data_IF_299437000415
#
_entry.id   IF_299437000415
#
_cell.length_a   1.000
_cell.length_b   1.000
_cell.length_c   1.000
_cell.angle_alpha   90.00
_cell.angle_beta   90.00
_cell.angle_gamma   90.00
#
_symmetry.space_group_name_H-M   'P 1'
#
loop_
_entity.id
_entity.type
_entity.pdbx_description
1 polymer ?
#
# COMPACT_ATOMS: atom_id res chain seq x y z
N UNK A 1 -7.86 115.33 -90.07
CA UNK A 1 -7.93 116.54 -89.25
C UNK A 1 -8.69 117.63 -89.95
N UNK A 2 -9.88 118.21 -89.16
CA UNK A 2 -9.39 119.08 -88.08
C UNK A 2 -11.23 118.82 -87.34
N UNK A 3 -12.00 118.58 -86.04
CA UNK A 3 -13.03 119.07 -85.48
C UNK A 3 -14.34 118.38 -85.85
N UNK A 4 -15.39 118.44 -85.10
CA UNK A 4 -16.43 119.06 -84.79
C UNK A 4 -17.56 118.06 -85.35
N UNK A 5 -18.79 117.88 -84.81
CA UNK A 5 -20.13 118.25 -83.34
C UNK A 5 -21.06 117.48 -83.76
N UNK A 6 -22.02 117.54 -82.31
CA UNK A 6 -23.28 117.31 -82.14
C UNK A 6 -24.22 117.26 -83.44
N UNK A 7 -25.00 116.97 -83.78
CA UNK A 7 -26.89 116.57 -84.26
C UNK A 7 -27.99 116.28 -83.74
N UNK A 8 -28.74 117.06 -83.42
CA UNK A 8 -30.07 116.74 -82.83
C UNK A 8 -30.75 116.13 -83.88
N UNK A 9 -31.11 114.78 -83.45
CA UNK A 9 -32.26 113.75 -84.35
C UNK A 9 -33.74 113.69 -83.60
N UNK A 10 -34.47 114.61 -84.21
CA UNK A 10 -36.33 114.53 -83.69
C UNK A 10 -36.78 114.26 -84.64
N UNK A 11 -37.48 113.26 -84.50
CA UNK A 11 -38.30 112.21 -85.57
C UNK A 11 -39.24 111.39 -85.07
N UNK A 12 -40.46 111.38 -85.71
CA UNK A 12 -41.54 110.66 -85.30
C UNK A 12 -42.28 109.70 -83.77
N UNK A 13 -43.34 110.52 -83.76
CA UNK A 13 -43.98 110.51 -82.12
C UNK A 13 -44.53 109.19 -82.21
N UNK A 14 -45.34 108.52 -83.66
CA UNK A 14 -46.25 107.25 -83.27
C UNK A 14 -45.83 105.54 -83.51
N UNK A 15 -44.29 105.50 -82.89
CA UNK A 15 -43.80 103.64 -83.01
C UNK A 15 -43.50 103.77 -81.35
N UNK A 16 -43.86 104.27 -80.72
CA UNK A 16 -42.85 104.10 -78.84
C UNK A 16 -44.37 103.32 -78.59
N UNK A 17 -45.07 103.43 -78.71
CA UNK A 17 -46.04 102.71 -78.00
C UNK A 17 -46.16 101.18 -78.40
N UNK A 18 -46.08 101.11 -79.78
CA UNK A 18 -45.86 99.35 -79.68
C UNK A 18 -44.37 98.38 -79.40
N UNK A 19 -43.59 99.53 -79.42
CA UNK A 19 -42.48 98.96 -78.18
C UNK A 19 -42.17 99.17 -76.93
N UNK A 20 -43.27 99.77 -76.06
CA UNK A 20 -43.36 99.61 -74.45
C UNK A 20 -44.40 98.29 -74.61
N UNK A 21 -45.45 98.24 -75.28
CA UNK A 21 -46.31 97.39 -75.17
C UNK A 21 -45.34 95.61 -75.54
N UNK A 22 -45.16 95.59 -76.86
CA UNK A 22 -43.86 94.80 -76.97
C UNK A 22 -42.86 94.77 -76.15
N UNK A 23 -42.25 95.16 -75.66
CA UNK A 23 -40.97 95.34 -74.34
C UNK A 23 -41.74 94.94 -73.16
N UNK A 24 -42.56 95.33 -72.86
CA UNK A 24 -43.51 94.65 -71.83
C UNK A 24 -43.64 93.47 -71.29
N UNK A 25 -44.36 92.47 -72.47
CA UNK A 25 -44.80 91.18 -73.00
C UNK A 25 -43.55 90.40 -73.04
N UNK A 26 -42.34 91.27 -73.96
CA UNK A 26 -40.95 90.08 -73.73
C UNK A 26 -40.45 90.06 -72.07
N UNK A 27 -40.53 91.50 -71.65
CA UNK A 27 -40.05 90.93 -69.96
C UNK A 27 -40.69 90.54 -69.60
N UNK A 28 -42.12 90.02 -69.23
CA UNK A 28 -43.14 89.45 -68.78
C UNK A 28 -42.81 88.10 -69.09
N UNK A 29 -42.80 87.67 -70.16
CA UNK A 29 -42.54 86.34 -70.93
C UNK A 29 -41.27 85.98 -70.10
N UNK A 30 -39.84 86.85 -70.33
CA UNK A 30 -38.79 86.63 -69.94
C UNK A 30 -38.65 86.21 -67.96
N UNK A 31 -39.72 87.42 -67.20
CA UNK A 31 -40.23 87.21 -66.05
C UNK A 31 -40.45 85.13 -66.01
N UNK A 32 -41.25 84.83 -66.70
CA UNK A 32 -42.16 83.62 -66.81
C UNK A 32 -41.23 82.80 -66.69
N UNK A 33 -40.33 82.99 -67.63
CA UNK A 33 -39.02 81.78 -67.60
C UNK A 33 -38.16 82.18 -66.80
N UNK A 34 -37.62 83.09 -66.35
CA UNK A 34 -36.86 82.94 -65.21
C UNK A 34 -37.76 82.72 -63.82
N UNK A 35 -38.31 82.44 -63.61
CA UNK A 35 -39.45 81.75 -62.25
C UNK A 35 -39.84 80.55 -62.47
N UNK A 36 -39.99 80.20 -63.74
CA UNK A 36 -40.25 78.90 -64.19
C UNK A 36 -38.89 78.04 -64.23
N UNK A 37 -37.69 78.40 -64.78
CA UNK A 37 -36.48 78.15 -64.47
C UNK A 37 -35.80 78.49 -63.13
N UNK A 38 -36.07 79.27 -62.19
CA UNK A 38 -35.65 78.99 -60.95
C UNK A 38 -37.07 77.79 -60.38
N UNK A 39 -37.89 77.46 -60.17
CA UNK A 39 -38.60 76.35 -60.12
C UNK A 39 -38.30 75.11 -60.36
N UNK A 40 -37.72 74.99 -61.85
CA UNK A 40 -37.12 73.71 -62.46
C UNK A 40 -35.88 73.56 -61.62
N UNK A 41 -34.79 74.21 -61.41
CA UNK A 41 -33.57 74.26 -60.69
C UNK A 41 -33.65 74.11 -59.67
N UNK A 42 -34.88 74.41 -58.50
CA UNK A 42 -34.89 73.90 -57.08
C UNK A 42 -35.23 72.39 -57.17
N UNK A 43 -36.42 72.39 -58.20
CA UNK A 43 -37.17 70.80 -58.24
C UNK A 43 -36.10 69.87 -58.66
N UNK A 44 -34.75 69.88 -59.15
CA UNK A 44 -33.79 69.30 -59.88
C UNK A 44 -32.92 68.94 -58.57
N UNK A 45 -32.53 69.86 -57.74
CA UNK A 45 -31.75 70.25 -56.65
C UNK A 45 -32.17 69.50 -55.71
N UNK A 46 -33.27 69.40 -55.35
CA UNK A 46 -34.77 68.68 -54.35
C UNK A 46 -34.66 67.31 -54.54
N UNK A 47 -34.65 66.70 -55.64
CA UNK A 47 -34.80 65.44 -56.59
C UNK A 47 -33.14 64.79 -56.50
N UNK A 48 -32.12 65.58 -56.89
CA UNK A 48 -30.93 65.20 -56.55
C UNK A 48 -30.41 64.82 -55.40
N UNK A 49 -31.26 65.94 -54.03
CA UNK A 49 -30.77 65.33 -52.49
C UNK A 49 -31.81 64.38 -51.79
N UNK A 50 -32.84 64.13 -52.31
CA UNK A 50 -33.79 62.85 -52.22
C UNK A 50 -32.80 61.76 -52.86
N UNK A 51 -32.96 61.82 -54.14
CA UNK A 51 -31.89 60.28 -54.58
C UNK A 51 -30.57 60.09 -53.49
N UNK A 52 -29.81 61.18 -53.22
CA UNK A 52 -28.54 61.17 -52.51
C UNK A 52 -29.16 60.49 -51.49
N UNK A 53 -30.21 60.83 -50.60
CA UNK A 53 -30.75 60.21 -49.33
C UNK A 53 -31.20 59.26 -49.49
N UNK A 54 -31.79 58.67 -50.58
CA UNK A 54 -32.29 57.16 -50.98
C UNK A 54 -30.86 56.17 -50.85
N UNK A 55 -29.82 56.77 -51.31
CA UNK A 55 -28.37 56.08 -51.96
C UNK A 55 -27.96 55.51 -49.90
N UNK A 56 -27.87 57.12 -49.54
CA UNK A 56 -27.42 57.03 -48.32
C UNK A 56 -28.07 55.83 -47.13
N UNK A 57 -29.70 55.85 -47.62
CA UNK A 57 -30.73 54.92 -46.41
C UNK A 57 -30.33 53.41 -47.06
N UNK A 58 -30.24 53.41 -48.48
CA UNK A 58 -29.90 51.85 -48.37
C UNK A 58 -28.44 51.37 -48.77
N UNK A 59 -27.66 52.50 -48.62
CA UNK A 59 -26.45 51.89 -48.17
C UNK A 59 -26.44 51.63 -46.26
N UNK A 60 -26.94 52.75 -45.38
CA UNK A 60 -27.21 52.52 -44.13
C UNK A 60 -28.07 51.02 -43.71
N UNK A 61 -28.81 50.73 -44.53
CA UNK A 61 -29.60 49.54 -44.37
C UNK A 61 -28.92 48.47 -44.05
N UNK A 62 -27.99 48.47 -45.63
CA UNK A 62 -27.14 47.47 -46.35
C UNK A 62 -25.96 47.12 -44.98
N UNK A 63 -25.53 47.91 -44.35
CA UNK A 63 -24.87 48.01 -43.01
C UNK A 63 -25.44 47.65 -41.88
N UNK A 64 -26.79 47.78 -41.51
CA UNK A 64 -27.49 47.36 -40.54
C UNK A 64 -27.44 45.48 -40.78
N UNK A 65 -27.92 45.76 -41.84
CA UNK A 65 -28.19 43.82 -42.54
C UNK A 65 -26.89 43.28 -41.69
N UNK A 66 -25.72 43.77 -42.55
CA UNK A 66 -24.31 43.23 -42.09
C UNK A 66 -23.80 43.08 -40.96
N UNK A 67 -24.08 44.20 -40.11
CA UNK A 67 -23.89 44.03 -38.45
C UNK A 67 -24.58 42.71 -37.98
N UNK A 68 -26.13 42.74 -37.85
CA UNK A 68 -26.98 42.26 -37.41
C UNK A 68 -26.67 40.61 -37.81
N UNK A 69 -26.02 40.13 -38.86
CA UNK A 69 -25.63 38.86 -39.60
C UNK A 69 -24.15 38.71 -38.47
N UNK A 70 -23.47 39.65 -38.47
CA UNK A 70 -22.42 39.23 -37.32
C UNK A 70 -22.57 39.36 -35.44
N UNK A 71 -23.86 40.03 -35.65
CA UNK A 71 -24.23 39.87 -33.96
C UNK A 71 -24.88 38.56 -33.90
N UNK A 72 -25.32 37.63 -34.81
CA UNK A 72 -26.03 36.51 -34.34
C UNK A 72 -25.07 35.59 -34.53
N UNK A 73 -23.72 35.77 -35.92
CA UNK A 73 -22.50 34.45 -35.52
C UNK A 73 -21.94 34.92 -34.37
N UNK A 74 -22.00 35.97 -33.38
CA UNK A 74 -21.17 35.92 -31.63
C UNK A 74 -21.84 35.42 -30.95
N UNK A 75 -23.43 36.01 -31.04
CA UNK A 75 -24.27 35.15 -30.12
C UNK A 75 -23.76 33.43 -30.01
N UNK A 76 -24.41 32.79 -31.43
CA UNK A 76 -23.87 31.48 -31.46
C UNK A 76 -22.59 30.80 -31.23
N UNK A 77 -21.44 31.55 -31.24
CA UNK A 77 -20.13 31.15 -30.56
C UNK A 77 -20.07 31.34 -28.79
N UNK A 78 -21.03 32.62 -28.83
CA UNK A 78 -20.69 32.79 -27.21
C UNK A 78 -21.71 31.42 -26.77
N UNK A 79 -22.76 31.13 -27.56
CA UNK A 79 -23.46 29.57 -26.71
C UNK A 79 -23.17 28.96 -26.68
N UNK A 80 -21.71 28.68 -27.79
CA UNK A 80 -21.16 27.10 -27.96
C UNK A 80 -20.10 27.00 -26.94
N UNK A 81 -19.37 28.58 -26.86
CA UNK A 81 -18.08 28.81 -25.65
C UNK A 81 -18.62 28.72 -23.92
N UNK A 82 -20.27 28.55 -23.96
CA UNK A 82 -20.47 28.67 -22.48
C UNK A 82 -21.07 27.36 -22.58
N UNK A 83 -21.48 26.31 -23.83
CA UNK A 83 -21.50 24.83 -23.61
C UNK A 83 -20.39 24.43 -23.17
N UNK A 84 -18.99 24.33 -24.23
CA UNK A 84 -17.28 23.94 -23.88
C UNK A 84 -17.19 24.32 -22.59
N UNK A 85 -17.74 25.62 -22.20
CA UNK A 85 -17.33 25.59 -20.42
C UNK A 85 -17.78 25.43 -19.17
N UNK A 86 -19.30 25.03 -19.36
CA UNK A 86 -19.78 24.09 -18.59
C UNK A 86 -19.36 22.61 -18.60
N UNK A 87 -19.21 21.61 -19.76
CA UNK A 87 -18.58 20.81 -20.31
C UNK A 87 -17.16 20.66 -19.48
N UNK A 88 -16.32 21.16 -19.54
CA UNK A 88 -15.01 21.31 -19.04
C UNK A 88 -15.14 21.39 -17.54
N UNK A 89 -16.17 22.41 -17.33
CA UNK A 89 -16.32 22.22 -15.27
C UNK A 89 -16.87 20.89 -14.67
N UNK A 90 -17.26 20.02 -15.64
CA UNK A 90 -17.97 19.43 -15.17
C UNK A 90 -16.73 18.28 -14.72
N UNK A 91 -15.83 18.18 -16.33
CA UNK A 91 -14.49 17.11 -16.37
C UNK A 91 -13.67 17.49 -15.28
N UNK A 92 -13.66 18.84 -14.85
CA UNK A 92 -13.08 19.46 -13.67
C UNK A 92 -13.57 18.54 -12.08
N UNK A 93 -14.36 18.52 -12.18
CA UNK A 93 -15.43 18.47 -11.00
C UNK A 93 -14.91 16.69 -10.46
N UNK A 94 -15.32 16.10 -11.90
CA UNK A 94 -15.01 14.66 -11.40
C UNK A 94 -13.56 13.69 -11.35
N UNK A 95 -12.55 15.02 -11.85
CA UNK A 95 -11.07 14.66 -11.54
C UNK A 95 -10.64 14.78 -10.45
N UNK A 96 -11.22 15.98 -9.77
CA UNK A 96 -11.46 16.02 -8.54
C UNK A 96 -11.71 15.51 -6.89
N UNK A 97 -12.73 14.58 -7.58
CA UNK A 97 -13.18 13.91 -6.60
C UNK A 97 -12.57 12.68 -6.81
N UNK A 98 -12.16 12.35 -8.64
CA UNK A 98 -11.08 11.51 -8.31
C UNK A 98 -9.70 11.11 -7.40
N UNK A 99 -9.57 12.40 -7.55
CA UNK A 99 -7.80 12.43 -6.77
C UNK A 99 -7.85 12.24 -5.64
N UNK A 100 -9.07 12.85 -4.62
CA UNK A 100 -9.35 12.84 -3.30
C UNK A 100 -9.56 11.57 -2.98
N UNK A 101 -10.72 10.38 -3.54
CA UNK A 101 -10.46 9.67 -3.54
C UNK A 101 -9.16 8.16 -3.55
N UNK A 102 -8.47 8.49 -4.61
CA UNK A 102 -7.20 8.14 -4.87
C UNK A 102 -6.08 8.41 -3.88
N UNK A 103 -6.24 9.72 -3.05
CA UNK A 103 -5.65 10.23 -1.92
C UNK A 103 -5.63 9.66 -0.81
N UNK A 104 -7.09 9.13 -0.62
CA UNK A 104 -8.25 8.42 0.71
C UNK A 104 -7.47 6.98 0.71
N UNK A 105 -7.59 6.59 -0.16
CA UNK A 105 -6.89 5.00 -0.63
C UNK A 105 -5.73 4.52 -0.13
N UNK A 106 -4.44 5.91 -1.00
CA UNK A 106 -2.70 5.76 -0.22
C UNK A 106 -2.76 6.08 1.02
N UNK A 107 -3.16 7.12 1.62
CA UNK A 107 -3.23 7.67 2.84
C UNK A 107 -3.44 6.49 4.26
N UNK A 108 -4.39 5.77 3.97
CA UNK A 108 -5.16 5.07 4.89
C UNK A 108 -4.13 3.54 4.84
N UNK A 109 -4.40 3.15 3.76
CA UNK A 109 -4.41 1.55 3.82
C UNK A 109 -2.53 0.91 3.31
N UNK A 110 -2.05 2.04 2.73
CA UNK A 110 -0.60 1.33 2.15
C UNK A 110 0.05 1.94 3.44
N UNK A 111 -0.04 3.06 4.14
CA UNK A 111 1.17 3.42 5.80
C UNK A 111 1.19 2.60 6.93
N UNK A 112 -0.52 2.15 6.89
CA UNK A 112 -0.36 1.49 8.66
C UNK A 112 0.27 -0.15 8.28
N UNK A 113 -0.41 -0.39 6.79
CA UNK A 113 0.00 -1.97 6.53
C UNK A 113 2.14 -1.75 6.51
N UNK A 114 2.58 -0.82 5.71
CA UNK A 114 3.91 -1.18 5.42
C UNK A 114 4.55 -0.81 7.11
N UNK A 115 4.03 0.01 7.25
CA UNK A 115 4.45 0.35 9.47
C UNK A 115 4.67 -1.04 9.99
N UNK A 116 3.26 -2.07 9.88
CA UNK A 116 3.15 -3.19 10.45
C UNK A 116 4.34 -4.05 9.66
N UNK A 117 4.38 -3.98 8.63
CA UNK A 117 5.51 -5.02 7.93
C UNK A 117 6.93 -4.89 8.73
N UNK A 118 7.15 -3.09 8.49
CA UNK A 118 8.36 -2.69 9.06
C UNK A 118 8.70 -3.25 10.36
N UNK A 119 7.37 -3.13 11.47
CA UNK A 119 7.74 -3.23 13.11
C UNK A 119 7.84 -5.34 12.68
N UNK A 120 7.19 -5.87 12.30
CA UNK A 120 7.50 -7.09 12.53
C UNK A 120 8.60 -7.99 12.02
N UNK A 121 9.52 -6.79 10.82
CA UNK A 121 10.64 -6.75 10.36
C UNK A 121 12.20 -7.02 11.17
N UNK A 122 11.68 -5.57 12.01
CA UNK A 122 12.77 -4.85 13.10
C UNK A 122 13.01 -5.92 13.90
N UNK A 123 11.46 -6.53 14.03
CA UNK A 123 12.22 -7.32 15.65
C UNK A 123 12.14 -9.29 15.06
N UNK A 124 12.75 -9.36 14.30
CA UNK A 124 13.59 -10.86 13.43
C UNK A 124 14.76 -10.31 14.26
N UNK A 125 15.30 -9.72 13.20
CA UNK A 125 16.91 -9.27 13.84
C UNK A 125 17.28 -8.99 15.12
N UNK A 126 16.69 -8.50 16.03
CA UNK A 126 16.53 -8.59 17.87
C UNK A 126 16.55 -10.09 18.24
N UNK A 127 15.51 -10.86 17.60
CA UNK A 127 15.06 -12.22 18.36
C UNK A 127 16.47 -13.15 17.93
N UNK A 128 16.97 -13.35 16.43
CA UNK A 128 17.59 -14.12 16.06
C UNK A 128 19.12 -13.66 16.26
N UNK A 129 19.37 -12.81 16.95
CA UNK A 129 20.77 -12.27 17.62
C UNK A 129 20.83 -12.34 18.75
N UNK A 130 19.58 -12.43 19.71
CA UNK A 130 19.33 -13.12 21.18
C UNK A 130 20.06 -14.90 20.55
N UNK A 131 18.99 -15.22 19.97
CA UNK A 131 19.08 -16.72 20.20
C UNK A 131 21.05 -17.23 19.38
N UNK A 132 21.41 -16.57 18.76
CA UNK A 132 22.43 -16.39 18.21
C UNK A 132 23.94 -16.33 19.00
N UNK A 133 23.81 -15.20 19.85
CA UNK A 133 24.40 -14.48 21.21
C UNK A 133 24.37 -16.07 22.09
N UNK A 134 23.57 -16.75 22.57
CA UNK A 134 23.33 -17.40 23.73
C UNK A 134 23.42 -19.16 23.10
N UNK A 135 23.63 -19.01 21.94
CA UNK A 135 23.34 -20.59 20.64
C UNK A 135 24.93 -21.53 21.71
N UNK A 136 25.83 -21.09 22.30
CA UNK A 136 26.59 -22.05 23.21
C UNK A 136 26.26 -22.50 24.12
N UNK A 137 25.52 -21.59 24.83
CA UNK A 137 24.99 -21.69 26.02
C UNK A 137 23.67 -23.17 26.01
N UNK A 138 23.05 -22.82 25.18
CA UNK A 138 21.66 -23.78 24.31
C UNK A 138 22.35 -24.93 24.59
N UNK A 139 23.26 -25.43 23.02
CA UNK A 139 24.11 -26.51 22.95
C UNK A 139 25.09 -27.04 24.20
N UNK A 140 25.17 -26.61 25.33
CA UNK A 140 25.65 -27.36 26.14
C UNK A 140 24.57 -28.20 26.83
N UNK A 141 23.23 -27.99 26.74
CA UNK A 141 22.28 -29.05 27.66
C UNK A 141 21.64 -29.46 26.36
N UNK A 142 22.03 -29.94 25.28
CA UNK A 142 21.61 -31.05 24.20
C UNK A 142 22.56 -31.80 24.40
N UNK A 143 22.00 -33.13 23.84
CA UNK A 143 22.84 -34.43 24.38
C UNK A 143 22.59 -35.15 22.84
N UNK A 144 23.35 -36.79 22.39
CA UNK A 144 23.42 -37.47 22.07
C UNK A 144 23.07 -38.67 22.75
N UNK A 145 21.57 -38.94 23.05
CA UNK A 145 21.35 -39.87 23.31
C UNK A 145 21.73 -41.68 22.69
N UNK A 146 22.39 -42.64 22.96
CA UNK A 146 22.32 -43.85 22.65
C UNK A 146 21.58 -44.97 23.71
N UNK A 147 21.47 -46.30 22.98
CA UNK A 147 21.13 -47.32 24.07
C UNK A 147 22.24 -48.39 23.48
N UNK A 148 22.90 -48.56 22.25
CA UNK A 148 24.00 -49.86 21.81
C UNK A 148 25.10 -49.90 22.42
N UNK A 149 25.40 -50.89 22.16
CA UNK A 149 27.22 -51.37 22.99
C UNK A 149 28.14 -49.93 22.38
N UNK A 150 27.79 -49.96 21.05
CA UNK A 150 28.76 -49.24 20.19
C UNK A 150 28.18 -47.85 20.32
N UNK A 151 28.94 -46.93 19.91
CA UNK A 151 29.18 -45.43 20.10
C UNK A 151 27.75 -45.27 20.00
N UNK A 152 27.58 -45.38 18.61
CA UNK A 152 26.71 -44.59 17.42
C UNK A 152 25.81 -45.77 16.50
N UNK A 153 25.72 -46.79 16.84
CA UNK A 153 24.51 -47.86 16.01
C UNK A 153 23.23 -47.23 16.45
N UNK A 154 22.87 -46.29 17.20
CA UNK A 154 21.24 -45.84 16.88
C UNK A 154 21.38 -44.60 18.11
N UNK A 155 21.35 -43.21 17.06
CA UNK A 155 21.41 -42.31 18.03
C UNK A 155 20.06 -41.41 17.94
N UNK A 156 20.06 -40.66 18.98
CA UNK A 156 19.02 -39.80 19.25
C UNK A 156 19.14 -38.64 19.92
N UNK A 157 18.70 -37.40 20.18
CA UNK A 157 18.33 -36.37 20.86
C UNK A 157 18.00 -36.74 22.24
N UNK A 158 18.58 -35.85 22.73
CA UNK A 158 18.26 -35.37 24.45
C UNK A 158 18.26 -34.25 24.67
N UNK A 159 17.91 -33.57 25.63
CA UNK A 159 18.15 -32.20 26.76
C UNK A 159 18.26 -32.31 27.86
N UNK A 160 18.61 -31.68 28.44
CA UNK A 160 18.56 -31.44 30.08
C UNK A 160 17.81 -30.40 30.27
N UNK A 161 16.77 -30.18 31.57
CA UNK A 161 15.88 -29.35 32.04
C UNK A 161 16.78 -29.26 33.96
N UNK A 162 16.24 -27.46 33.63
CA UNK A 162 16.44 -27.61 35.06
C UNK A 162 14.66 -27.24 36.02
N UNK A 163 14.65 -28.26 36.97
CA UNK A 163 13.55 -28.02 37.57
C UNK A 163 13.61 -28.55 39.13
N UNK A 164 12.80 -27.70 39.85
CA UNK A 164 12.98 -28.05 41.51
C UNK A 164 14.42 -28.21 42.05
N UNK A 165 15.38 -27.28 41.88
CA UNK A 165 17.12 -27.21 41.88
C UNK A 165 17.29 -29.14 41.85
N UNK A 166 16.68 -29.52 40.79
CA UNK A 166 17.79 -30.98 40.16
C UNK A 166 17.73 -30.73 38.49
N UNK A 167 18.36 -31.55 38.04
CA UNK A 167 18.87 -31.45 36.34
C UNK A 167 18.27 -32.95 35.55
N UNK A 168 17.18 -32.81 35.16
CA UNK A 168 16.66 -33.89 34.57
C UNK A 168 17.24 -33.80 32.50
N UNK A 169 17.04 -35.40 32.15
CA UNK A 169 17.51 -35.63 31.04
C UNK A 169 16.33 -35.95 30.22
N UNK A 170 16.07 -35.04 29.36
CA UNK A 170 14.76 -35.82 28.14
C UNK A 170 14.79 -35.65 27.05
N UNK A 171 13.84 -36.66 26.53
CA UNK A 171 13.86 -37.17 25.20
C UNK A 171 12.51 -37.90 24.77
N UNK A 172 12.52 -37.96 23.03
CA UNK A 172 10.97 -38.58 22.71
C UNK A 172 11.13 -40.20 23.30
N UNK A 173 9.93 -40.81 23.91
CA UNK A 173 9.55 -41.63 24.46
C UNK A 173 9.73 -42.70 23.25
N UNK A 174 9.41 -42.54 21.92
CA UNK A 174 9.59 -43.68 21.31
C UNK A 174 11.08 -44.09 21.13
N UNK A 175 12.33 -42.94 21.29
CA UNK A 175 13.22 -43.47 21.12
C UNK A 175 13.36 -44.70 22.35
N UNK A 176 13.07 -44.46 23.64
CA UNK A 176 13.19 -44.99 24.59
C UNK A 176 12.46 -46.40 24.52
N UNK A 177 11.44 -46.58 24.04
CA UNK A 177 10.72 -47.50 23.60
C UNK A 177 11.52 -48.31 22.78
N UNK A 178 11.87 -47.98 21.53
CA UNK A 178 12.21 -48.95 20.57
C UNK A 178 13.65 -49.70 20.76
N UNK A 179 13.80 -49.59 22.09
CA UNK A 179 15.47 -49.60 22.39
C UNK A 179 15.38 -50.44 24.09
N UNK A 180 14.25 -50.23 24.55
CA UNK A 180 13.78 -50.50 25.98
C UNK A 180 14.14 -51.66 26.67
N UNK A 181 15.30 -52.74 27.06
CA UNK A 181 15.08 -54.42 27.30
C UNK A 181 15.86 -54.82 26.07
N UNK A 182 16.27 -54.39 25.11
CA UNK A 182 16.57 -54.73 23.72
C UNK A 182 18.58 -54.69 23.69
N UNK A 183 18.59 -53.79 23.92
CA UNK A 183 20.77 -53.26 24.29
C UNK A 183 20.99 -52.22 25.10
N UNK A 184 21.80 -53.27 26.38
CA UNK A 184 22.32 -52.11 26.96
C UNK A 184 21.68 -51.09 28.02
N UNK A 185 22.49 -50.01 28.60
CA UNK A 185 22.00 -49.33 29.45
C UNK A 185 21.95 -48.12 28.79
N UNK A 186 21.12 -46.96 29.25
CA UNK A 186 21.14 -45.98 27.93
C UNK A 186 22.23 -45.27 28.39
N UNK A 187 22.95 -44.49 27.61
CA UNK A 187 23.79 -43.43 27.73
C UNK A 187 23.74 -41.89 27.13
N UNK A 188 24.28 -41.00 27.91
CA UNK A 188 23.97 -39.67 26.90
C UNK A 188 25.09 -38.90 27.08
N UNK A 189 25.72 -38.19 25.90
CA UNK A 189 27.06 -37.49 25.81
C UNK A 189 26.59 -35.84 25.45
N UNK A 190 27.05 -35.06 25.93
CA UNK A 190 26.66 -33.68 25.88
C UNK A 190 27.45 -33.43 24.45
N UNK A 191 27.12 -32.07 23.89
CA UNK A 191 27.62 -31.84 22.63
C UNK A 191 29.33 -31.75 22.71
N UNK A 192 29.96 -30.75 23.98
CA UNK A 192 31.06 -30.62 23.87
C UNK A 192 31.52 -31.91 25.06
N UNK A 193 31.24 -32.76 25.33
CA UNK A 193 31.80 -33.22 26.54
C UNK A 193 32.58 -34.84 25.45
N UNK A 194 33.49 -35.52 26.07
CA UNK A 194 33.95 -37.16 25.54
C UNK A 194 33.02 -37.95 26.80
N UNK A 195 32.60 -37.36 27.87
CA UNK A 195 32.27 -38.29 28.92
C UNK A 195 30.83 -38.48 28.55
N UNK A 196 30.25 -39.79 28.12
CA UNK A 196 29.14 -40.72 28.58
C UNK A 196 28.55 -40.31 30.35
N UNK A 197 27.33 -39.94 30.22
CA UNK A 197 26.21 -39.98 31.69
C UNK A 197 25.57 -41.38 30.79
N UNK A 198 25.31 -42.17 32.51
CA UNK A 198 24.71 -43.13 32.62
C UNK A 198 23.38 -43.22 33.72
N UNK A 199 21.91 -42.35 33.53
CA UNK A 199 21.07 -42.23 34.13
C UNK A 199 20.22 -43.13 34.29
N UNK A 200 19.64 -43.11 35.36
CA UNK A 200 18.73 -44.13 35.58
C UNK A 200 16.87 -43.48 34.97
N UNK A 201 16.31 -44.48 34.14
CA UNK A 201 14.97 -44.30 33.55
C UNK A 201 14.04 -44.09 34.92
N UNK A 202 13.47 -42.84 34.96
CA UNK A 202 12.42 -42.49 35.69
C UNK A 202 11.06 -42.50 35.26
N UNK A 203 10.96 -42.57 34.00
CA UNK A 203 9.43 -43.08 33.10
C UNK A 203 9.45 -42.55 31.89
N UNK A 204 8.69 -43.38 31.17
CA UNK A 204 8.86 -42.95 29.59
C UNK A 204 7.16 -43.07 29.02
N UNK A 205 6.85 -42.83 27.92
CA UNK A 205 5.56 -43.07 27.62
C UNK A 205 5.92 -42.84 26.09
N UNK A 206 5.24 -43.39 24.76
CA UNK A 206 5.31 -43.46 23.44
C UNK A 206 4.21 -43.74 22.65
N UNK A 207 3.15 -42.45 22.96
CA UNK A 207 2.26 -42.19 22.08
C UNK A 207 2.19 -41.37 20.93
N UNK A 208 2.59 -41.70 20.10
CA UNK A 208 2.95 -40.83 18.80
C UNK A 208 1.61 -39.75 18.59
N UNK A 209 0.04 -40.55 18.12
CA UNK A 209 -0.85 -40.07 17.81
C UNK A 209 -1.39 -38.48 18.86
N UNK A 210 -0.84 -38.57 20.24
CA UNK A 210 -1.34 -38.16 21.52
C UNK A 210 -0.61 -36.69 21.34
N UNK A 211 0.41 -36.64 20.83
CA UNK A 211 1.82 -36.02 21.44
C UNK A 211 2.09 -36.50 22.82
N UNK A 212 2.15 -37.63 23.34
CA UNK A 212 2.41 -38.10 25.05
C UNK A 212 3.58 -39.06 24.38
N UNK A 213 4.52 -38.55 24.11
CA UNK A 213 6.00 -39.09 23.51
C UNK A 213 7.00 -38.77 24.40
N UNK A 214 7.11 -38.99 25.70
CA UNK A 214 8.46 -39.04 26.32
C UNK A 214 9.06 -39.65 26.57
N UNK A 215 10.26 -39.40 27.32
CA UNK A 215 11.12 -40.12 28.34
C UNK A 215 12.08 -39.30 28.97
N UNK A 216 12.57 -39.46 30.80
CA UNK A 216 12.44 -38.90 31.56
C UNK A 216 13.73 -39.67 32.46
N UNK A 217 15.29 -38.99 32.62
CA UNK A 217 16.22 -39.58 33.12
C UNK A 217 16.65 -39.02 33.95
N UNK A 218 17.15 -39.30 35.29
CA UNK A 218 18.16 -38.30 36.07
C UNK A 218 19.70 -39.63 36.67
N UNK A 219 19.98 -38.52 36.91
CA UNK A 219 21.98 -39.26 37.88
C UNK A 219 21.92 -37.93 38.70
N UNK A 220 22.08 -37.92 39.62
CA UNK A 220 23.04 -37.13 40.85
C UNK A 220 24.66 -36.68 40.31
N UNK A 221 24.19 -35.25 40.40
CA UNK A 221 25.47 -34.50 40.46
C UNK A 221 25.25 -33.63 38.91
N UNK A 222 24.62 -33.94 38.38
CA UNK A 222 24.11 -33.33 37.08
C UNK A 222 23.65 -31.59 37.16
N UNK A 223 24.50 -30.95 36.47
CA UNK A 223 24.15 -29.66 36.68
C UNK A 223 23.67 -28.60 35.41
N UNK A 224 22.68 -27.47 35.41
CA UNK A 224 22.68 -26.74 34.34
C UNK A 224 21.12 -27.06 33.86
N UNK A 225 20.82 -27.17 32.84
CA UNK A 225 19.71 -27.63 32.03
C UNK A 225 18.86 -26.36 31.44
N UNK A 226 17.81 -26.14 30.46
CA UNK A 226 16.94 -24.75 29.93
C UNK A 226 16.05 -24.45 31.12
N UNK A 227 16.01 -23.24 30.83
CA UNK A 227 14.59 -22.87 31.55
C UNK A 227 13.42 -23.29 30.60
N UNK A 228 12.24 -23.71 31.26
CA UNK A 228 11.24 -24.04 31.08
C UNK A 228 9.98 -23.30 30.65
N UNK A 229 9.24 -22.92 29.60
CA UNK A 229 8.01 -21.88 29.35
C UNK A 229 6.45 -22.90 28.84
N UNK A 230 5.76 -22.15 29.46
CA UNK A 230 4.34 -22.58 28.67
C UNK A 230 3.75 -21.73 27.69
N UNK A 231 5.19 -20.73 27.42
CA UNK A 231 4.56 -19.52 26.67
C UNK A 231 4.91 -19.63 24.65
N UNK A 232 4.24 -20.58 24.00
CA UNK A 232 4.43 -20.99 23.06
C UNK A 232 4.16 -19.23 22.12
N UNK A 233 5.63 -18.84 21.00
CA UNK A 233 5.92 -17.87 20.16
C UNK A 233 5.56 -18.44 18.74
N UNK A 234 5.52 -17.16 18.14
CA UNK A 234 5.65 -17.39 16.36
C UNK A 234 6.86 -18.42 16.08
N UNK A 235 7.66 -17.81 16.29
CA UNK A 235 8.84 -17.97 16.10
C UNK A 235 9.68 -19.26 17.25
N UNK A 236 10.08 -20.53 16.53
CA UNK A 236 10.04 -21.81 17.10
C UNK A 236 11.61 -22.24 17.19
N UNK A 237 12.03 -23.21 17.40
CA UNK A 237 13.12 -23.71 17.14
C UNK A 237 13.61 -24.67 17.76
N UNK A 238 14.22 -25.78 16.90
CA UNK A 238 14.61 -27.16 17.13
C UNK A 238 16.18 -26.84 17.28
N UNK A 239 16.69 -27.67 18.72
CA UNK A 239 17.75 -27.46 18.44
C UNK A 239 18.72 -29.55 18.96
N UNK A 240 18.88 -29.96 17.51
CA UNK A 240 19.02 -31.12 17.48
C UNK A 240 20.45 -31.71 16.87
N UNK A 241 20.96 -32.90 17.46
CA UNK A 241 21.72 -33.71 17.06
C UNK A 241 21.71 -34.09 15.55
N UNK A 242 22.37 -34.13 14.31
CA UNK A 242 22.09 -34.76 13.54
C UNK A 242 22.85 -35.54 13.29
N UNK A 243 23.05 -36.94 12.86
CA UNK A 243 24.08 -38.24 12.54
C UNK A 243 25.39 -38.00 12.81
N UNK A 244 25.70 -38.56 14.02
CA UNK A 244 27.10 -38.79 14.66
C UNK A 244 28.16 -37.22 14.63
N UNK A 245 27.35 -36.42 15.03
CA UNK A 245 27.84 -35.42 16.24
C UNK A 245 27.62 -33.88 15.82
N UNK A 246 27.16 -33.75 15.02
CA UNK A 246 26.65 -31.69 15.02
C UNK A 246 25.47 -31.29 15.49
N UNK A 247 25.15 -30.50 16.92
CA UNK A 247 24.34 -29.64 16.77
C UNK A 247 23.93 -28.78 16.36
N UNK A 248 22.86 -28.71 15.56
CA UNK A 248 22.48 -27.80 14.68
C UNK A 248 20.83 -26.73 15.57
N UNK A 249 21.01 -25.70 14.94
CA UNK A 249 19.95 -24.86 14.94
C UNK A 249 19.09 -24.62 14.05
N UNK A 250 17.78 -25.12 13.81
CA UNK A 250 16.69 -24.96 12.68
C UNK A 250 15.37 -24.37 12.94
N UNK A 251 14.42 -24.09 12.39
CA UNK A 251 12.91 -23.55 12.73
C UNK A 251 12.47 -25.09 12.20
N UNK A 252 11.48 -24.84 13.68
CA UNK A 252 10.44 -25.41 13.65
C UNK A 252 9.44 -25.57 12.14
N UNK A 253 9.31 -27.21 11.78
CA UNK A 253 8.47 -27.38 10.56
C UNK A 253 9.69 -27.27 8.96
N UNK A 254 10.86 -26.90 9.29
CA UNK A 254 11.49 -27.60 8.52
C UNK A 254 12.08 -29.21 8.11
N UNK A 255 12.26 -29.29 6.85
CA UNK A 255 12.53 -31.00 6.65
C UNK A 255 13.01 -31.63 7.86
N UNK A 256 12.18 -32.99 8.22
CA UNK A 256 12.60 -33.14 9.66
C UNK A 256 13.63 -34.30 9.23
N UNK A 257 14.76 -34.54 9.67
CA UNK A 257 16.26 -35.09 9.54
C UNK A 257 16.16 -35.95 10.96
N UNK A 258 17.01 -37.42 10.60
CA UNK A 258 17.27 -38.63 11.31
C UNK A 258 17.91 -38.28 12.41
N UNK A 259 17.84 -38.35 13.35
CA UNK A 259 18.70 -38.12 14.91
C UNK A 259 17.91 -37.20 15.70
N UNK A 260 16.94 -36.28 15.41
CA UNK A 260 16.66 -35.02 15.98
C UNK A 260 14.91 -35.63 16.93
N UNK A 261 14.54 -36.72 16.67
CA UNK A 261 13.93 -37.01 17.78
C UNK A 261 14.25 -36.99 19.50
N UNK A 262 13.40 -36.35 20.35
CA UNK A 262 13.77 -35.72 20.93
C UNK A 262 14.78 -34.52 21.50
N UNK A 263 14.48 -33.48 20.35
CA UNK A 263 15.49 -32.05 20.38
C UNK A 263 14.58 -31.66 20.77
N UNK A 264 15.20 -30.52 21.66
CA UNK A 264 14.08 -29.81 22.60
C UNK A 264 13.78 -28.42 21.36
N UNK A 265 12.33 -28.22 21.33
CA UNK A 265 11.69 -27.05 20.99
C UNK A 265 11.98 -25.82 22.06
N UNK A 266 12.48 -24.68 21.64
CA UNK A 266 12.87 -23.30 22.34
C UNK A 266 11.94 -22.52 21.82
N UNK A 267 11.68 -21.59 22.52
CA UNK A 267 10.88 -19.82 21.72
C UNK A 267 12.15 -18.82 22.14
N UNK A 268 11.92 -17.87 21.35
CA UNK A 268 12.64 -16.83 21.12
C UNK A 268 13.81 -16.42 22.13
N UNK A 269 13.32 -16.81 23.55
CA UNK A 269 13.71 -16.28 24.42
C UNK A 269 15.25 -17.43 24.89
N UNK A 270 14.77 -18.70 24.23
CA UNK A 270 16.14 -19.76 24.24
C UNK A 270 15.08 -20.71 25.64
N UNK A 271 13.66 -20.83 26.09
CA UNK A 271 13.33 -21.47 27.01
C UNK A 271 13.00 -22.75 26.19
N UNK A 272 12.98 -23.73 26.95
CA UNK A 272 11.87 -24.83 26.22
C UNK A 272 10.36 -25.16 26.69
N UNK A 273 9.76 -25.27 25.67
CA UNK A 273 8.44 -25.21 25.23
C UNK A 273 8.07 -26.82 24.78
N UNK A 274 8.65 -28.01 24.94
CA UNK A 274 8.55 -29.30 23.90
C UNK A 274 9.48 -30.14 23.91
N UNK A 275 9.26 -31.16 23.41
CA UNK A 275 10.02 -31.99 22.77
C UNK A 275 9.70 -32.16 20.80
N UNK A 276 10.55 -32.58 20.27
CA UNK A 276 10.00 -32.97 19.39
C UNK A 276 10.24 -34.46 18.89
N UNK A 277 8.94 -34.80 18.42
CA UNK A 277 8.64 -36.10 18.31
C UNK A 277 8.02 -36.62 17.12
N UNK A 278 8.67 -36.26 16.00
CA UNK A 278 8.32 -36.67 14.67
C UNK A 278 7.45 -36.25 13.67
N UNK A 279 7.21 -35.09 12.27
CA UNK A 279 6.22 -34.61 11.71
C UNK A 279 5.78 -33.22 11.63
N UNK A 280 6.31 -31.98 11.11
CA UNK A 280 5.74 -30.76 11.16
C UNK A 280 6.04 -29.86 12.30
N UNK A 281 5.01 -29.03 12.41
CA UNK A 281 4.88 -28.01 13.56
C UNK A 281 4.24 -28.82 14.86
N UNK A 282 4.33 -29.86 15.25
CA UNK A 282 3.69 -30.62 16.40
C UNK A 282 4.73 -30.99 17.58
N UNK A 283 4.89 -30.98 18.66
CA UNK A 283 5.60 -31.69 19.25
C UNK A 283 4.92 -31.92 21.22
N UNK A 284 5.66 -32.40 21.96
CA UNK A 284 4.81 -32.94 23.27
C UNK A 284 5.48 -31.95 23.87
N UNK A 285 4.11 -31.52 24.00
CA UNK A 285 4.24 -29.95 25.34
C UNK A 285 5.24 -30.99 26.64
N UNK A 286 6.28 -29.26 27.23
CA UNK A 286 7.57 -29.91 28.28
C UNK A 286 6.45 -29.57 29.45
N UNK A 287 4.80 -29.76 29.62
CA UNK A 287 4.40 -29.83 31.09
C UNK A 287 3.62 -31.25 31.39
N UNK A 288 3.65 -32.23 30.00
CA UNK A 288 3.59 -33.45 30.51
C UNK A 288 4.77 -34.01 31.22
N UNK A 289 5.84 -33.81 30.72
CA UNK A 289 7.37 -34.64 31.40
C UNK A 289 7.10 -33.55 33.01
N UNK A 290 6.96 -32.69 33.27
CA UNK A 290 6.90 -32.26 34.46
C UNK A 290 5.71 -32.60 35.45
N UNK A 291 4.85 -33.15 35.14
CA UNK A 291 3.91 -33.85 35.93
C UNK A 291 4.44 -35.23 36.36
N UNK A 292 4.68 -35.64 35.53
CA UNK A 292 5.43 -37.32 35.74
C UNK A 292 7.11 -36.93 36.30
N UNK A 293 7.74 -35.93 36.64
CA UNK A 293 9.20 -35.86 37.20
C UNK A 293 7.94 -35.41 39.01
N UNK A 294 7.43 -34.90 39.15
CA UNK A 294 6.05 -34.71 40.54
C UNK A 294 5.65 -35.70 40.92
N UNK A 295 4.99 -36.79 39.85
CA UNK A 295 4.25 -37.73 40.32
C UNK A 295 5.54 -39.15 41.27
N UNK A 296 6.87 -38.77 40.27
CA UNK A 296 7.59 -39.98 40.50
C UNK A 296 8.46 -39.50 41.97
N UNK A 297 8.73 -38.01 42.06
CA UNK A 297 9.15 -37.45 43.63
C UNK A 297 8.54 -37.78 44.36
N UNK A 298 6.89 -37.76 44.43
CA UNK A 298 6.25 -37.85 45.55
C UNK A 298 6.16 -39.54 45.78
N UNK A 299 5.92 -40.64 44.84
CA UNK A 299 6.25 -41.65 45.50
C UNK A 299 7.33 -41.80 46.07
N UNK A 300 8.85 -41.64 45.36
CA UNK A 300 9.97 -41.81 46.39
C UNK A 300 9.53 -41.08 47.90
N UNK A 301 9.05 -39.87 48.12
CA UNK A 301 8.88 -39.49 49.29
C UNK A 301 7.96 -40.34 50.14
N UNK A 302 7.25 -40.95 49.57
CA UNK A 302 6.52 -41.89 50.03
C UNK A 302 6.98 -43.00 50.58
N UNK A 303 7.66 -43.62 49.98
CA UNK A 303 8.58 -45.04 50.31
C UNK A 303 9.33 -44.32 50.90
N UNK A 304 9.95 -43.66 51.54
CA UNK A 304 11.21 -43.27 51.99
C UNK A 304 10.15 -42.96 53.62
N UNK A 305 9.09 -42.30 53.61
CA UNK A 305 8.40 -42.18 54.96
C UNK A 305 7.98 -43.58 55.54
N UNK A 306 7.10 -44.47 54.61
CA UNK A 306 6.74 -45.67 54.87
C UNK A 306 8.40 -46.52 55.76
N UNK A 307 9.27 -46.50 55.18
CA UNK A 307 10.37 -46.98 55.71
C UNK A 307 11.43 -46.53 56.74
N UNK A 308 10.93 -44.76 57.26
CA UNK A 308 11.45 -44.55 58.23
C UNK A 308 9.98 -44.30 59.60
N UNK A 309 8.88 -44.97 58.89
CA UNK A 309 8.23 -45.25 60.30
C UNK A 309 8.06 -46.78 60.96
N UNK A 310 8.66 -47.42 60.19
CA UNK A 310 8.98 -48.85 60.48
C UNK A 310 10.22 -49.40 61.45
N UNK A 311 11.30 -48.46 62.32
CA UNK A 311 11.52 -48.59 63.15
C UNK A 311 11.11 -47.73 64.49
#
# INVERSE_FOLDING_TARGET
MKKKKSKSFRGCFLCRSLYKSIAAVILFVLCIVMTGCSLIDDYFVKKSEYDSLQAQLNDANKTADAQMEKIREIENKNEALEEEKNKTGEEIDLLNSQVKELKSQLDAKSIQNLEKQIEKLEGQPKKLKNLLNNINDLLKNVYIGSSAPEELAYTFTAFTISYKAKTYIITAGHCVADNYGKEGTFKFKANFSDNWLYPDLLGYKAEFYNLDDYGVFYADGMSGGFEISDKKTEDQFLLGSIDKGLSIVRNLGDSSRRGESGSPVVNEDGEVIGIYVVYGLEFTPIQLVLNIIDKTEIKRLNLLLIKSGTD
#
